data_IF_437706979686
#
_entry.id   IF_437706979686
#
_cell.length_a   1.000
_cell.length_b   1.000
_cell.length_c   1.000
_cell.angle_alpha   90.00
_cell.angle_beta   90.00
_cell.angle_gamma   90.00
#
_symmetry.space_group_name_H-M   'P 1'
#
loop_
_entity.id
_entity.type
_entity.pdbx_description
1 polymer ?
#
# COMPACT_ATOMS: atom_id res chain seq x y z
N UNK A 1 -1.69 -32.23 14.04
CA UNK A 1 -2.62 -31.44 14.94
C UNK A 1 -3.39 -30.90 13.72
N UNK A 2 -4.74 -31.47 13.05
CA UNK A 2 -5.46 -31.29 12.32
C UNK A 2 -5.99 -29.15 12.48
N UNK A 3 -6.00 -28.73 11.08
CA UNK A 3 -6.20 -27.17 10.94
C UNK A 3 -8.14 -27.12 11.74
N UNK A 4 -7.92 -26.17 12.93
CA UNK A 4 -9.59 -26.05 12.78
C UNK A 4 -10.07 -25.64 11.81
N UNK A 5 -10.78 -26.17 11.03
CA UNK A 5 -11.69 -25.59 9.70
C UNK A 5 -12.30 -23.55 10.40
N UNK A 6 -12.02 -23.07 9.43
CA UNK A 6 -12.22 -21.39 9.50
C UNK A 6 -13.88 -21.94 9.62
N UNK A 7 -14.60 -20.99 10.97
CA UNK A 7 -15.78 -20.99 10.97
C UNK A 7 -16.78 -19.40 10.51
N UNK A 8 -15.99 -18.11 10.34
CA UNK A 8 -16.11 -17.14 9.60
C UNK A 8 -15.80 -16.72 7.96
N UNK A 9 -16.20 -16.60 7.44
CA UNK A 9 -16.23 -16.25 5.58
C UNK A 9 -16.71 -14.96 5.40
N UNK A 10 -15.57 -14.64 4.61
CA UNK A 10 -16.44 -13.08 4.23
C UNK A 10 -15.31 -12.36 3.72
N UNK A 11 -15.47 -11.21 2.83
CA UNK A 11 -14.47 -10.10 2.67
C UNK A 11 -14.96 -8.66 3.78
N UNK A 12 -13.60 -8.05 3.80
CA UNK A 12 -13.80 -6.57 4.53
C UNK A 12 -13.42 -5.97 3.78
N UNK A 13 -13.43 -4.18 4.31
CA UNK A 13 -13.08 -3.56 3.80
C UNK A 13 -12.86 -2.73 4.92
N UNK A 14 -11.06 -2.34 5.21
CA UNK A 14 -10.71 -1.88 6.12
C UNK A 14 -9.99 -0.30 5.82
N UNK A 15 -10.32 0.25 6.50
CA UNK A 15 -9.82 2.19 6.20
C UNK A 15 -8.29 1.66 7.35
N UNK A 16 -7.65 1.65 6.77
CA UNK A 16 -6.08 1.35 7.65
C UNK A 16 -5.78 2.67 7.81
N UNK A 17 -5.28 2.76 9.29
CA UNK A 17 -4.70 3.75 9.63
C UNK A 17 -3.17 3.95 9.72
N UNK A 18 -2.43 5.05 9.18
CA UNK A 18 -1.42 5.89 9.25
C UNK A 18 -0.54 4.85 10.73
N UNK A 19 0.82 4.47 10.36
CA UNK A 19 1.63 4.08 11.65
C UNK A 19 1.05 2.35 11.75
N UNK A 20 0.63 1.94 10.71
CA UNK A 20 0.19 -0.13 10.82
C UNK A 20 0.56 -0.27 9.64
N UNK A 21 1.23 -1.58 9.67
CA UNK A 21 1.16 -2.07 8.40
C UNK A 21 -0.09 -3.21 8.17
N UNK A 22 -0.32 -3.38 6.55
CA UNK A 22 -1.12 -4.53 6.19
C UNK A 22 -1.05 -5.58 6.87
N UNK A 23 0.19 -6.40 7.35
CA UNK A 23 0.08 -7.12 8.42
C UNK A 23 -0.30 -7.25 9.90
N UNK A 24 -0.37 -5.84 10.00
CA UNK A 24 -0.66 -5.57 11.69
C UNK A 24 -2.20 -5.62 11.38
N UNK A 25 -2.50 -5.13 10.61
CA UNK A 25 -4.97 -5.17 10.58
C UNK A 25 -4.52 -6.81 10.54
N UNK A 26 -4.34 -7.31 9.68
CA UNK A 26 -4.20 -8.85 9.64
C UNK A 26 -4.05 -9.20 11.04
N UNK A 27 -3.26 -9.73 11.81
CA UNK A 27 -3.14 -9.66 12.84
C UNK A 27 -4.16 -9.74 14.54
N UNK A 28 -4.12 -8.15 13.92
CA UNK A 28 -5.70 -7.91 14.62
C UNK A 28 -7.17 -8.11 14.25
N UNK A 29 -7.15 -8.63 13.16
CA UNK A 29 -8.68 -9.26 12.73
C UNK A 29 -8.49 -10.83 13.30
N UNK A 30 -7.47 -11.71 12.80
CA UNK A 30 -7.09 -12.74 13.52
C UNK A 30 -7.34 -12.78 14.55
N UNK A 31 -6.69 -12.34 15.87
CA UNK A 31 -7.19 -12.05 17.31
C UNK A 31 -8.27 -11.90 17.51
N UNK A 32 -9.08 -10.83 16.92
CA UNK A 32 -10.38 -10.42 17.32
C UNK A 32 -11.71 -11.67 16.81
N UNK A 33 -11.36 -12.37 15.64
CA UNK A 33 -12.30 -13.70 15.35
C UNK A 33 -11.76 -14.90 15.47
N UNK A 34 -10.48 -15.12 16.25
CA UNK A 34 -10.29 -16.36 16.32
C UNK A 34 -10.22 -17.12 14.88
N UNK A 35 -9.74 -16.65 14.13
CA UNK A 35 -9.81 -16.99 12.49
C UNK A 35 -8.01 -16.80 12.35
N UNK A 36 -7.38 -18.02 11.88
CA UNK A 36 -6.04 -17.75 11.43
C UNK A 36 -6.16 -17.71 9.77
N UNK A 37 -6.87 -18.40 9.19
CA UNK A 37 -6.95 -17.61 7.70
C UNK A 37 -8.03 -16.48 7.76
N UNK A 38 -6.99 -15.14 7.66
CA UNK A 38 -7.02 -14.00 7.14
C UNK A 38 -5.89 -13.56 6.30
N UNK A 39 -6.20 -12.91 5.40
CA UNK A 39 -4.78 -12.33 4.17
C UNK A 39 -5.86 -10.82 3.85
N UNK A 40 -4.74 -10.08 3.21
CA UNK A 40 -5.23 -9.16 2.58
C UNK A 40 -5.10 -8.76 0.46
N UNK A 41 -5.37 -8.14 0.50
CA UNK A 41 -5.12 -8.03 -1.34
C UNK A 41 -4.67 -6.66 -1.80
N UNK A 42 -3.15 -6.40 -1.94
CA UNK A 42 -2.34 -5.59 -1.97
C UNK A 42 -1.83 -4.91 -0.59
N UNK A 43 -0.65 -4.52 -0.93
CA UNK A 43 0.00 -3.88 0.27
C UNK A 43 -0.18 -2.04 0.50
N UNK A 44 -0.56 -1.58 1.50
CA UNK A 44 -0.21 -0.76 1.66
C UNK A 44 0.90 -0.09 2.47
N UNK A 45 1.96 0.95 2.51
CA UNK A 45 3.05 1.28 3.05
C UNK A 45 2.38 1.67 4.06
N UNK A 46 3.02 1.40 5.65
CA UNK A 46 2.72 2.19 6.95
C UNK A 46 1.95 3.41 7.14
N UNK A 47 2.48 4.28 6.56
CA UNK A 47 2.33 5.75 6.79
C UNK A 47 1.00 6.05 5.81
N UNK A 48 0.16 4.90 4.58
CA UNK A 48 -0.57 4.89 3.71
C UNK A 48 -1.57 4.56 4.57
N UNK A 49 -3.14 5.26 4.70
CA UNK A 49 -4.21 4.91 4.60
C UNK A 49 -5.02 4.89 3.55
N UNK A 50 -6.29 4.56 4.08
CA UNK A 50 -7.16 4.14 2.83
C UNK A 50 -7.96 2.31 3.17
N UNK A 51 -8.16 2.00 1.94
CA UNK A 51 -8.77 0.86 1.41
C UNK A 51 -7.74 -0.15 1.83
N UNK A 52 -8.08 -1.22 2.83
CA UNK A 52 -7.24 -2.57 2.57
C UNK A 52 -8.30 -3.19 2.44
N UNK A 53 -8.42 -4.40 1.62
CA UNK A 53 -9.34 -5.44 0.67
C UNK A 53 -8.93 -6.71 1.75
N UNK A 54 -9.84 -7.44 2.97
CA UNK A 54 -9.62 -7.82 3.44
C UNK A 54 -10.35 -9.41 3.17
N UNK A 55 -9.60 -11.02 3.11
CA UNK A 55 -10.37 -12.17 3.17
C UNK A 55 -10.29 -12.52 4.53
N UNK A 56 -11.22 -13.42 4.68
CA UNK A 56 -11.55 -14.39 5.73
C UNK A 56 -12.11 -15.70 5.63
N UNK A 57 -11.43 -16.73 6.24
CA UNK A 57 -12.07 -17.95 5.84
C UNK A 57 -11.75 -18.53 4.57
N UNK A 58 -12.57 -19.28 3.62
CA UNK A 58 -12.68 -19.21 2.35
C UNK A 58 -12.40 -18.24 1.44
N UNK A 59 -12.71 -16.68 1.57
CA UNK A 59 -12.88 -15.87 0.95
C UNK A 59 -11.71 -15.31 1.16
N UNK A 60 -10.00 -15.82 1.26
CA UNK A 60 -9.23 -15.72 1.17
C UNK A 60 -8.53 -15.95 0.19
N UNK A 61 -9.01 -16.75 -0.39
CA UNK A 61 -9.25 -17.28 -2.64
C UNK A 61 -9.78 -16.60 -3.53
N UNK A 62 -10.40 -15.48 -3.20
CA UNK A 62 -11.06 -14.21 -3.78
C UNK A 62 -9.80 -12.86 -3.57
N UNK A 63 -8.87 -13.17 -2.78
CA UNK A 63 -7.91 -12.13 -2.58
C UNK A 63 -7.04 -11.98 -3.77
N UNK A 64 -6.58 -12.92 -4.86
CA UNK A 64 -5.97 -12.97 -6.08
C UNK A 64 -6.90 -11.96 -7.18
N UNK A 65 -8.78 -11.91 -6.93
CA UNK A 65 -8.87 -11.20 -8.16
C UNK A 65 -9.09 -9.57 -7.71
N UNK A 66 -9.15 -9.30 -6.69
CA UNK A 66 -9.10 -8.24 -6.19
C UNK A 66 -8.08 -7.64 -5.71
N UNK A 67 -6.65 -8.30 -6.00
CA UNK A 67 -5.45 -7.81 -5.98
C UNK A 67 -4.64 -7.44 -7.19
N UNK A 68 -5.90 -7.98 -8.68
CA UNK A 68 -6.20 -7.51 -9.61
C UNK A 68 -6.27 -6.33 -10.54
N UNK A 69 -7.74 -5.74 -9.27
CA UNK A 69 -8.19 -4.44 -9.69
C UNK A 69 -7.97 -3.30 -9.51
N UNK A 70 -8.22 -2.10 -10.23
CA UNK A 70 -7.87 -1.21 -10.39
C UNK A 70 -7.61 -0.25 -8.93
N UNK A 71 -6.75 0.57 -8.79
CA UNK A 71 -6.37 1.22 -7.34
C UNK A 71 -6.00 2.42 -7.79
N UNK A 72 -6.91 3.26 -7.07
CA UNK A 72 -6.70 5.18 -6.93
C UNK A 72 -5.57 5.49 -5.94
N UNK A 73 -4.63 6.00 -5.69
CA UNK A 73 -4.07 7.01 -4.84
C UNK A 73 -4.25 8.14 -4.72
N UNK A 74 -3.80 8.77 -3.88
CA UNK A 74 -3.59 10.19 -3.66
C UNK A 74 -2.43 10.59 -2.91
N UNK A 75 -1.67 11.26 -3.47
CA UNK A 75 -0.41 11.10 -3.06
C UNK A 75 -0.34 12.74 -3.60
N UNK A 76 0.84 13.18 -1.77
CA UNK A 76 1.61 14.54 -1.98
C UNK A 76 3.13 14.43 -2.05
N UNK A 77 3.35 15.54 -3.43
CA UNK A 77 4.89 14.87 -3.84
C UNK A 77 5.36 16.22 -3.41
N UNK A 78 6.73 16.35 -2.65
CA UNK A 78 7.50 17.09 -2.24
C UNK A 78 8.97 17.71 -3.17
N UNK A 79 8.30 18.88 -3.99
CA UNK A 79 9.69 19.00 -5.07
C UNK A 79 10.89 19.41 -4.53
N UNK A 80 12.29 19.07 -4.60
CA UNK A 80 13.34 19.65 -4.64
C UNK A 80 13.94 19.54 -2.97
N UNK A 81 13.59 17.90 -2.81
CA UNK A 81 13.83 17.48 -1.74
C UNK A 81 14.04 15.82 -1.76
N UNK A 82 15.15 15.91 -1.91
CA UNK A 82 15.92 13.52 -1.79
C UNK A 82 15.40 13.13 -0.21
N UNK A 83 15.27 12.14 -0.08
CA UNK A 83 15.60 11.34 0.80
C UNK A 83 15.66 9.99 0.90
N UNK A 84 16.65 9.63 1.83
CA UNK A 84 17.40 7.96 1.64
C UNK A 84 16.24 6.96 1.29
N UNK A 85 14.93 7.16 2.12
CA UNK A 85 13.95 6.18 1.33
C UNK A 85 13.47 6.46 0.38
N UNK A 86 13.47 7.44 -0.58
CA UNK A 86 12.30 8.13 -1.64
C UNK A 86 10.84 8.62 -1.30
N UNK A 87 10.98 8.71 0.29
CA UNK A 87 9.95 9.22 1.06
C UNK A 87 9.70 9.94 1.92
N UNK A 88 8.43 10.28 2.91
CA UNK A 88 8.23 11.16 3.80
C UNK A 88 9.01 10.93 5.23
N UNK A 89 9.37 9.39 5.09
CA UNK A 89 9.96 8.80 6.48
C UNK A 89 11.52 9.09 6.73
N UNK A 90 12.00 9.09 5.12
CA UNK A 90 13.84 8.92 5.17
C UNK A 90 14.17 10.59 5.78
N UNK A 91 15.55 10.30 5.66
CA UNK A 91 16.61 11.82 6.12
C UNK A 91 16.55 12.30 4.95
N UNK A 92 16.57 13.22 4.81
CA UNK A 92 16.87 14.24 3.70
C UNK A 92 18.64 14.23 3.38
N UNK A 93 18.68 13.84 2.20
CA UNK A 93 20.30 13.51 1.31
C UNK A 93 20.50 14.88 0.84
N UNK A 94 19.87 14.84 0.31
CA UNK A 94 20.02 16.72 -0.70
C UNK A 94 18.75 17.53 -0.99
N UNK A 95 18.76 18.69 -1.35
CA UNK A 95 17.68 19.81 -1.50
C UNK A 95 18.34 20.35 -2.70
N UNK A 96 17.60 20.55 -3.62
CA UNK A 96 17.28 21.32 -5.07
C UNK A 96 16.88 22.61 -5.13
N UNK A 97 16.98 23.56 -5.27
CA UNK A 97 16.68 24.64 -5.39
C UNK A 97 15.61 24.68 -7.04
N UNK A 98 14.00 25.16 -6.85
CA UNK A 98 12.94 24.30 -7.73
C UNK A 98 12.79 25.43 -8.38
N UNK A 99 12.47 25.97 -9.64
CA UNK A 99 11.50 26.89 -10.18
C UNK A 99 10.86 25.87 -11.17
N UNK A 100 9.70 25.52 -10.83
CA UNK A 100 9.28 24.91 -11.38
C UNK A 100 7.21 24.83 -11.26
N UNK A 101 7.10 25.09 -12.64
CA UNK A 101 5.42 25.71 -13.20
C UNK A 101 4.61 24.43 -13.45
N UNK A 102 3.08 24.69 -12.98
CA UNK A 102 2.34 23.27 -13.38
C UNK A 102 2.48 22.53 -14.09
N UNK A 103 2.73 23.13 -15.62
CA UNK A 103 3.28 22.63 -16.62
C UNK A 103 4.06 21.47 -16.69
N UNK A 104 5.02 22.17 -16.46
CA UNK A 104 5.95 20.99 -16.23
C UNK A 104 5.74 20.02 -15.18
N UNK A 105 4.78 20.51 -14.39
CA UNK A 105 5.18 19.14 -13.64
C UNK A 105 3.93 18.13 -14.59
N UNK A 106 2.78 18.46 -15.22
CA UNK A 106 1.91 18.10 -15.70
C UNK A 106 2.54 17.34 -17.13
N UNK A 107 3.78 18.26 -17.93
CA UNK A 107 4.36 17.27 -19.25
C UNK A 107 4.94 16.14 -18.13
N UNK A 108 5.78 15.92 -16.99
CA UNK A 108 6.71 15.06 -16.28
C UNK A 108 5.88 13.61 -15.57
N UNK A 109 4.49 14.43 -15.31
CA UNK A 109 3.39 12.82 -15.47
C UNK A 109 2.91 12.27 -15.92
N UNK A 110 2.75 12.94 -17.46
CA UNK A 110 2.30 12.58 -18.96
C UNK A 110 3.34 11.09 -19.15
N UNK A 111 4.76 11.57 -18.98
CA UNK A 111 5.39 10.66 -19.29
C UNK A 111 5.94 9.27 -18.27
N UNK A 112 4.58 9.35 -17.21
CA UNK A 112 4.55 8.60 -16.46
C UNK A 112 3.13 7.58 -16.51
N UNK A 113 2.53 7.67 -17.84
CA UNK A 113 1.47 7.39 -17.84
C UNK A 113 1.73 6.01 -18.90
N UNK A 114 0.63 4.80 -18.52
CA UNK A 114 0.66 3.90 -19.59
C UNK A 114 1.60 2.73 -19.34
N UNK A 115 1.97 2.30 -20.57
CA UNK A 115 3.15 0.89 -20.75
C UNK A 115 4.48 1.66 -19.99
N UNK A 116 4.79 2.07 -19.28
CA UNK A 116 6.53 2.78 -18.96
C UNK A 116 7.35 1.39 -18.12
N UNK A 117 8.66 1.59 -19.20
CA UNK A 117 9.63 1.06 -18.09
C UNK A 117 10.19 1.63 -16.91
N UNK A 118 10.56 0.64 -15.72
CA UNK A 118 10.44 1.48 -14.90
C UNK A 118 12.17 1.02 -13.51
N UNK A 119 12.78 1.45 -13.29
CA UNK A 119 13.79 1.25 -12.64
C UNK A 119 13.18 1.47 -10.93
N UNK A 120 13.17 0.25 -10.47
CA UNK A 120 12.52 0.32 -9.15
C UNK A 120 13.75 0.44 -8.19
N UNK A 121 13.36 1.29 -6.57
CA UNK A 121 14.42 1.77 -5.66
C UNK A 121 15.25 0.75 -4.97
N UNK A 122 16.06 1.32 -5.50
CA UNK A 122 17.15 0.13 -4.12
C UNK A 122 16.90 0.32 -3.15
N UNK A 123 15.92 0.87 -2.20
CA UNK A 123 15.62 0.93 -1.19
C UNK A 123 14.30 0.88 -0.91
N UNK A 124 12.97 0.65 -0.30
CA UNK A 124 11.85 1.37 -0.02
C UNK A 124 11.74 0.88 1.80
N UNK A 125 11.05 1.81 2.13
CA UNK A 125 10.78 2.08 3.22
C UNK A 125 9.90 0.76 3.58
N UNK A 126 10.12 0.04 4.65
CA UNK A 126 9.78 -1.02 5.32
C UNK A 126 9.50 -0.90 6.95
#
# INVERSE_FOLDING_TARGET
MGRRPATVHGMLLIDKPAGMTSHDVVAGLRKRFGERRIGHAGTLDPDATGVLVVGVGRATRLLRFASASFKTYEVEIVLGTETDTLDASGQIVARHQMSVEKVDVLAAAKGLTGEIQQIPPMVSAR
#
